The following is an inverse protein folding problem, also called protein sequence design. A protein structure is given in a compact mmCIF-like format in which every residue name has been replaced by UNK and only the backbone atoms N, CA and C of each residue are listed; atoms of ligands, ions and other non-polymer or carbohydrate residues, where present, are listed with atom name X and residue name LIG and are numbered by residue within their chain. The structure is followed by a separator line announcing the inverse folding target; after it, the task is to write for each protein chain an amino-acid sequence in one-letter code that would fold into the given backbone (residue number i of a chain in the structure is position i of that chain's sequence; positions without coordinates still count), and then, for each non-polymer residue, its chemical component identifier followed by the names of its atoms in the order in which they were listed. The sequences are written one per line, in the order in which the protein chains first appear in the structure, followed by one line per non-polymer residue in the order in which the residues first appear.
data_IF_691011092674
#
_entry.id   IF_691011092674
#
_cell.length_a   1.000
_cell.length_b   1.000
_cell.length_c   1.000
_cell.angle_alpha   90.00
_cell.angle_beta   90.00
_cell.angle_gamma   90.00
#
_symmetry.space_group_name_H-M   'P 1'
#
loop_
_entity.id
_entity.type
_entity.pdbx_description
1 polymer ?
#
# COMPACT_ATOMS: atom_id res chain seq x y z
N UNK A 1 -9.55 4.32 -18.88
CA UNK A 1 -10.35 4.18 -16.97
C UNK A 1 -8.99 4.47 -16.89
N UNK A 2 -8.54 5.38 -15.59
CA UNK A 2 -7.62 5.82 -14.83
C UNK A 2 -7.10 5.00 -13.75
N UNK A 3 -6.15 4.10 -13.93
CA UNK A 3 -5.88 3.81 -12.30
C UNK A 3 -5.76 4.63 -11.40
N UNK A 4 -6.28 4.81 -10.67
CA UNK A 4 -5.78 5.59 -9.67
C UNK A 4 -5.00 5.40 -8.69
N UNK A 5 -5.13 4.60 -7.62
CA UNK A 5 -4.25 4.79 -6.35
C UNK A 5 -3.78 2.82 -6.56
N UNK A 6 -2.89 2.90 -5.60
CA UNK A 6 -2.41 1.67 -5.14
C UNK A 6 -2.02 1.42 -3.84
N UNK A 7 -1.98 0.46 -3.32
CA UNK A 7 -1.96 0.03 -1.96
C UNK A 7 -0.66 -0.51 -1.21
N UNK A 8 -0.28 -0.55 -0.60
CA UNK A 8 0.82 -0.66 0.41
C UNK A 8 0.76 -1.03 1.72
N UNK A 9 1.04 -1.78 2.77
CA UNK A 9 0.59 -2.71 3.70
C UNK A 9 1.90 -2.08 4.44
N UNK A 10 1.93 -1.68 5.80
CA UNK A 10 3.00 -1.48 6.74
C UNK A 10 2.55 -1.74 8.03
N UNK A 11 3.49 -2.14 9.02
CA UNK A 11 3.39 -1.85 10.35
C UNK A 11 2.20 -0.88 10.94
N UNK A 12 1.62 -1.12 11.56
CA UNK A 12 0.29 0.32 12.31
C UNK A 12 1.57 0.87 13.02
N UNK A 13 2.55 0.61 13.54
CA UNK A 13 3.40 1.69 14.45
C UNK A 13 3.82 2.27 13.51
N UNK A 14 4.05 2.04 12.16
CA UNK A 14 5.25 3.01 11.28
C UNK A 14 4.24 4.08 10.61
N UNK A 15 2.86 4.15 10.56
CA UNK A 15 2.10 4.46 9.44
C UNK A 15 2.33 6.16 9.56
N UNK A 16 2.81 6.84 11.18
CA UNK A 16 3.59 8.02 11.32
C UNK A 16 4.37 8.80 10.38
N UNK A 17 5.41 7.56 10.75
CA UNK A 17 6.47 7.85 10.14
C UNK A 17 6.56 7.72 8.12
N UNK A 18 5.92 6.84 7.58
CA UNK A 18 5.79 6.87 6.57
C UNK A 18 4.96 7.90 6.20
N UNK A 19 4.50 8.42 6.57
CA UNK A 19 3.11 9.65 6.16
C UNK A 19 3.80 10.90 6.58
N UNK A 20 5.06 10.57 7.39
CA UNK A 20 6.16 12.23 7.48
C UNK A 20 7.14 12.02 6.05
N UNK A 21 7.84 10.90 5.86
CA UNK A 21 8.59 10.88 5.29
C UNK A 21 8.85 10.14 3.80
N UNK A 22 7.67 9.24 3.80
CA UNK A 22 7.51 8.52 2.26
C UNK A 22 8.21 7.15 2.59
N UNK A 23 7.92 6.50 1.79
CA UNK A 23 8.21 4.80 1.44
C UNK A 23 9.26 5.09 1.16
N UNK A 24 10.14 3.92 1.12
CA UNK A 24 11.49 3.13 0.51
C UNK A 24 11.33 1.80 0.42
N UNK A 25 12.02 1.79 -0.61
CA UNK A 25 12.26 0.25 -0.80
C UNK A 25 12.45 -0.45 0.43
N UNK A 26 14.15 -0.16 1.25
CA UNK A 26 14.75 -0.17 1.93
C UNK A 26 15.78 -1.00 1.60
N UNK A 27 15.79 -2.38 1.90
CA UNK A 27 16.32 -3.46 1.35
C UNK A 27 16.05 -4.35 0.12
N UNK A 28 15.09 -3.94 -0.18
CA UNK A 28 14.28 -4.47 -1.39
C UNK A 28 14.80 -3.30 -2.98
N UNK A 29 15.34 -3.88 -4.37
CA UNK A 29 15.22 -2.93 -4.99
C UNK A 29 14.18 -1.86 -6.10
N UNK A 30 12.63 -2.08 -5.19
CA UNK A 30 11.62 -1.85 -5.41
C UNK A 30 10.30 -1.95 -4.30
N UNK A 31 10.01 -0.85 -3.74
CA UNK A 31 8.78 -0.53 -3.53
C UNK A 31 7.01 -1.57 -3.93
N UNK A 32 7.01 -2.76 -3.31
CA UNK A 32 6.12 -3.39 -3.71
C UNK A 32 3.80 -2.84 -3.56
N UNK A 33 3.69 -2.50 -4.41
CA UNK A 33 2.59 -1.85 -4.40
C UNK A 33 1.18 -3.20 -4.72
N UNK A 34 -0.14 -3.02 -4.36
CA UNK A 34 -0.65 -4.14 -4.44
C UNK A 34 -1.99 -3.16 -5.22
N UNK A 35 -2.67 -3.75 -5.95
CA UNK A 35 -3.95 -3.15 -7.07
C UNK A 35 -4.81 -2.92 -5.75
N UNK A 36 -5.41 -3.71 -5.40
CA UNK A 36 -6.56 -3.92 -4.25
C UNK A 36 -6.10 -3.95 -2.96
N UNK A 37 -6.96 -2.84 -1.96
CA UNK A 37 -6.84 -3.25 -0.26
C UNK A 37 -6.47 -4.46 0.44
N UNK A 38 -7.61 -5.89 -0.56
CA UNK A 38 -7.41 -6.78 -0.02
C UNK A 38 -5.96 -7.51 -0.50
N UNK A 39 -5.76 -7.09 -1.44
CA UNK A 39 -4.21 -7.95 -1.83
C UNK A 39 -3.39 -7.60 -1.17
N UNK A 40 -3.71 -6.21 -0.62
CA UNK A 40 -2.04 -5.49 0.36
C UNK A 40 -2.28 -5.61 1.67
N UNK A 41 -3.55 -6.55 2.02
CA UNK A 41 -3.52 -6.98 3.41
C UNK A 41 -3.35 -8.39 3.54
N UNK A 42 -3.46 -8.96 2.36
CA UNK A 42 -2.87 -10.58 2.26
C UNK A 42 -1.50 -10.77 2.55
N UNK A 43 -0.68 -9.87 1.20
CA UNK A 43 0.61 -9.28 1.53
C UNK A 43 1.63 -8.93 2.91
N UNK A 44 0.82 -8.10 3.46
CA UNK A 44 1.36 -7.46 4.79
C UNK A 44 0.94 -8.45 5.98
N UNK A 45 0.02 -9.03 5.84
CA UNK A 45 -0.47 -10.20 6.74
C UNK A 45 0.54 -11.36 6.75
N UNK A 46 1.26 -11.66 5.80
CA UNK A 46 1.94 -12.66 5.69
C UNK A 46 3.39 -12.64 7.16
N UNK A 47 3.77 -11.18 7.39
CA UNK A 47 4.53 -10.69 8.66
C UNK A 47 4.13 -10.01 9.88
N UNK A 48 2.69 -9.24 9.29
CA UNK A 48 2.35 -8.45 10.35
C UNK A 48 0.65 -9.13 10.38
N UNK A 49 0.60 -9.30 12.08
CA UNK A 49 -0.97 -10.12 11.96
C UNK A 49 -2.11 -8.96 11.78
N UNK A 50 -2.23 -7.65 11.86
CA UNK A 50 -2.76 -6.73 11.33
C UNK A 50 -2.45 -5.59 10.78
N UNK A 51 -2.04 -5.81 9.22
CA UNK A 51 -1.71 -4.34 8.81
C UNK A 51 -2.00 -3.28 8.22
N UNK A 52 -2.11 -2.35 8.65
CA UNK A 52 -2.08 -0.84 8.14
C UNK A 52 -1.92 -0.78 6.37
N UNK A 53 -2.70 0.06 6.17
CA UNK A 53 -2.81 -0.07 4.61
C UNK A 53 -2.68 1.86 4.32
N UNK A 54 -1.49 2.13 3.63
CA UNK A 54 -1.60 3.46 2.99
C UNK A 54 -1.97 3.13 1.31
N UNK A 55 -2.53 3.96 0.94
CA UNK A 55 -2.79 4.53 -0.31
C UNK A 55 -2.19 5.50 -1.67
N UNK A 56 -1.32 4.79 -2.73
CA UNK A 56 -0.79 6.04 -3.05
C UNK A 56 -1.69 6.34 -4.33
N UNK A 57 -1.33 7.47 -4.72
CA UNK A 57 -2.20 8.55 -5.43
C UNK A 57 -0.90 8.41 -6.82
N UNK A 58 -1.22 7.03 -7.85
CA UNK A 58 -0.60 6.92 -8.62
C UNK A 58 -0.79 7.89 -10.04
N UNK A 59 -1.78 8.38 -10.06
CA UNK A 59 -1.91 9.06 -11.15
C UNK A 59 -1.04 10.42 -10.69
N UNK A 60 -1.40 11.27 -9.43
CA UNK A 60 -0.62 12.39 -9.26
C UNK A 60 0.94 12.25 -9.33
N UNK A 61 1.11 10.99 -8.74
CA UNK A 61 2.66 10.44 -8.50
C UNK A 61 3.30 10.53 -10.64
N UNK A 62 2.75 9.75 -11.01
CA UNK A 62 2.87 9.67 -12.46
C UNK A 62 2.60 10.86 -13.23
N UNK A 63 1.91 11.57 -13.06
CA UNK A 63 1.66 13.31 -13.75
C UNK A 63 2.91 14.05 -13.31
N UNK A 64 4.19 14.06 -12.04
CA UNK A 64 4.73 14.35 -11.67
C UNK A 64 5.87 14.00 -11.79
N UNK A 65 6.14 13.12 -12.50
CA UNK A 65 7.49 12.38 -12.74
C UNK A 65 7.90 11.32 -12.45
N UNK A 66 6.92 10.51 -11.55
CA UNK A 66 7.51 9.16 -11.10
C UNK A 66 7.06 7.85 -12.04
N UNK A 67 7.66 7.24 -11.94
CA UNK A 67 7.61 6.12 -12.71
C UNK A 67 7.26 4.67 -12.00
N UNK A 68 5.90 4.20 -12.46
CA UNK A 68 5.59 3.25 -11.72
C UNK A 68 5.49 1.96 -12.90
N UNK A 69 5.99 0.42 -12.27
CA UNK A 69 5.71 -0.75 -13.51
C UNK A 69 5.03 -1.55 -12.90
N UNK A 70 4.31 -2.17 -13.53
CA UNK A 70 3.37 -3.06 -13.63
C UNK A 70 4.20 -4.64 -13.33
N UNK A 71 4.32 -5.30 -12.67
CA UNK A 71 5.36 -6.32 -12.57
C UNK A 71 4.30 -7.92 -12.63
N UNK A 72 2.91 -7.52 -12.39
CA UNK A 72 2.26 -8.88 -12.26
C UNK A 72 0.57 -8.19 -12.41
N UNK A 73 -0.57 -9.29 -12.19
CA UNK A 73 -2.11 -8.98 -12.60
C UNK A 73 -2.12 -7.92 -11.18
N UNK A 74 -1.58 -8.34 -10.12
CA UNK A 74 -2.37 -7.22 -8.89
C UNK A 74 -0.74 -6.91 -8.30
N UNK A 75 0.62 -6.80 -8.92
CA UNK A 75 1.64 -6.25 -8.25
C UNK A 75 2.46 -5.02 -9.32
N UNK A 76 2.33 -3.79 -8.67
CA UNK A 76 2.93 -2.58 -9.11
C UNK A 76 4.39 -2.27 -8.46
N UNK A 77 5.16 -1.79 -9.12
CA UNK A 77 6.53 -1.54 -8.14
C UNK A 77 6.68 0.18 -8.55
N UNK A 78 7.44 0.77 -7.62
CA UNK A 78 8.35 1.59 -8.00
C UNK A 78 9.45 2.06 -6.90
N UNK A 79 10.24 2.89 -7.25
CA UNK A 79 11.66 3.14 -6.84
C UNK A 79 11.60 3.85 -5.05
N UNK A 80 10.47 4.51 -4.45
CA UNK A 80 10.19 5.60 -3.97
C UNK A 80 8.75 6.26 -4.30
N UNK A 81 8.23 6.22 -2.84
CA UNK A 81 6.96 7.05 -2.82
C UNK A 81 7.05 8.16 -1.71
N UNK A 82 7.20 9.63 -2.12
CA UNK A 82 6.92 10.79 -0.96
C UNK A 82 5.85 10.57 -0.67
N UNK A 83 5.51 11.54 0.78
CA UNK A 83 4.53 11.77 1.74
C UNK A 83 3.45 12.31 1.19
N UNK A 84 3.77 12.68 -0.13
CA UNK A 84 2.78 13.97 -0.32
C UNK A 84 1.60 12.92 -1.55
N UNK A 85 2.20 12.09 -1.53
CA UNK A 85 1.14 11.09 -2.61
C UNK A 85 0.67 10.09 -1.56
N UNK A 86 0.51 10.10 -0.40
CA UNK A 86 0.47 8.93 0.74
C UNK A 86 -0.79 9.22 1.63
N UNK A 87 -2.33 8.79 1.53
CA UNK A 87 -3.12 8.43 2.44
C UNK A 87 -3.62 7.28 3.06
N UNK A 88 -3.18 7.32 4.48
CA UNK A 88 -4.02 6.73 5.73
C UNK A 88 -5.16 5.84 5.35
N UNK A 89 -5.64 4.26 4.98
CA UNK A 89 -6.91 4.38 4.86
C UNK A 89 -6.95 3.89 6.52
N UNK A 90 -8.04 4.36 6.64
CA UNK A 90 -8.90 4.06 8.01
C UNK A 90 -9.48 2.97 8.13
N UNK A 91 -8.91 2.44 9.46
CA UNK A 91 -9.19 0.82 9.99
C UNK A 91 -10.60 -0.13 9.81
N UNK A 92 -11.55 1.21 9.81
CA UNK A 92 -12.93 0.76 9.76
C UNK A 92 -13.40 0.77 8.65
N UNK A 93 -12.13 0.97 7.25
CA UNK A 93 -12.72 0.76 5.72
C UNK A 93 -13.21 -0.93 5.64
N UNK A 94 -14.51 -1.08 4.83
CA UNK A 94 -15.19 -2.08 4.44
C UNK A 94 -14.06 -3.68 4.51
N UNK A 95 -13.36 -3.18 3.33
CA UNK A 95 -12.27 -3.80 2.66
C UNK A 95 -11.47 -4.23 4.32
N UNK A 96 -10.73 -3.45 4.41
CA UNK A 96 -9.81 -4.46 5.91
C UNK A 96 -10.70 -4.62 6.71
N UNK A 97 -11.60 -4.06 7.18
CA UNK A 97 -13.16 -4.85 8.06
C UNK A 97 -13.53 -6.77 7.67
N UNK A 98 -13.34 -6.39 6.15
CA UNK A 98 -13.87 -7.38 5.89
C UNK A 98 -12.64 -8.96 5.46
N UNK A 99 -11.64 -8.58 5.25
CA UNK A 99 -10.32 -9.32 5.77
C UNK A 99 -9.80 -9.91 6.77
N UNK A 100 -9.92 -8.60 8.04
CA UNK A 100 -10.01 -8.95 9.29
C UNK A 100 -10.74 -10.22 9.97
N UNK A 101 -12.39 -10.08 9.45
CA UNK A 101 -13.08 -10.93 9.98
C UNK A 101 -13.14 -12.08 9.14
N UNK A 102 -12.51 -12.22 7.68
CA UNK A 102 -11.99 -13.76 7.74
C UNK A 102 -11.33 -14.14 7.98
N UNK A 103 -9.69 -13.77 8.11
CA UNK A 103 -9.06 -14.73 8.99
C UNK A 103 -9.99 -14.93 10.40
N UNK A 104 -10.26 -13.88 11.02
CA UNK A 104 -10.64 -14.31 12.20
C UNK A 104 -11.83 -15.60 12.85
N UNK A 105 -12.24 -15.85 11.26
CA UNK A 105 -13.40 -16.96 11.35
C UNK A 105 -12.42 -18.71 10.80
N UNK A 106 -11.47 -18.04 10.23
CA UNK A 106 -10.31 -19.49 10.43
C UNK A 106 -10.11 -20.25 11.91
#
# INVERSE_FOLDING_TARGET
MCIRDRYWPCDPETVATHMEYGITAGDRKHVHLSKTISNAMEAGHVRISRPAILEVDTTRAIADGFTIWRAGKTVFLCEEMPSDYLYHVEEDDPAIQDMITMWEEE
#
